data_IF_109867811121
#
_entry.id   IF_109867811121
#
_cell.length_a   1.000
_cell.length_b   1.000
_cell.length_c   1.000
_cell.angle_alpha   90.00
_cell.angle_beta   90.00
_cell.angle_gamma   90.00
#
_symmetry.space_group_name_H-M   'P 1'
#
loop_
_entity.id
_entity.type
_entity.pdbx_description
1 polymer ?
#
# COMPACT_ATOMS: atom_id res chain seq x y z
N UNK A 1 -13.53 2.85 -17.18
CA UNK A 1 -11.59 2.40 -16.92
C UNK A 1 -12.19 1.93 -15.82
N UNK A 2 -11.43 1.11 -15.36
CA UNK A 2 -10.61 0.62 -13.88
C UNK A 2 -9.55 0.23 -13.92
N UNK A 3 -8.59 0.84 -12.74
CA UNK A 3 -7.58 0.81 -12.63
C UNK A 3 -6.88 0.13 -11.72
N UNK A 4 -5.56 -0.53 -11.51
CA UNK A 4 -5.37 -1.14 -10.38
C UNK A 4 -4.14 -0.45 -9.90
N UNK A 5 -3.24 -1.09 -9.12
CA UNK A 5 -1.77 -1.13 -8.18
C UNK A 5 -0.83 -0.65 -9.47
N UNK A 6 -0.62 -1.78 -10.36
CA UNK A 6 0.03 -1.06 -11.46
C UNK A 6 0.27 0.28 -12.03
N UNK A 7 -0.68 1.07 -12.05
CA UNK A 7 -0.64 2.69 -12.16
C UNK A 7 -0.08 3.10 -11.61
N UNK A 8 -0.15 3.00 -9.84
CA UNK A 8 0.52 3.80 -8.86
C UNK A 8 1.57 3.46 -8.71
N UNK A 9 1.98 2.20 -9.54
CA UNK A 9 3.49 1.67 -9.28
C UNK A 9 4.27 1.62 -10.53
N UNK A 10 4.42 2.74 -11.14
CA UNK A 10 5.16 2.98 -12.56
C UNK A 10 5.83 4.07 -12.23
N UNK A 11 7.01 4.44 -13.28
CA UNK A 11 7.71 5.76 -12.87
C UNK A 11 6.62 6.76 -13.76
N UNK A 12 5.88 6.81 -14.50
CA UNK A 12 5.02 7.84 -14.70
C UNK A 12 3.28 7.66 -14.03
N UNK A 13 3.12 7.28 -13.08
CA UNK A 13 2.02 7.00 -12.82
C UNK A 13 1.13 8.21 -12.79
N UNK A 14 1.36 9.26 -12.13
CA UNK A 14 0.45 10.63 -11.87
C UNK A 14 0.13 10.90 -13.57
N UNK A 15 1.02 10.53 -14.10
CA UNK A 15 0.68 11.13 -15.69
C UNK A 15 -0.43 10.57 -16.27
N UNK A 16 -0.41 8.66 -16.13
CA UNK A 16 -1.09 7.82 -16.55
C UNK A 16 -2.50 8.18 -15.50
N UNK A 17 -2.28 8.98 -14.62
CA UNK A 17 -3.61 8.40 -13.80
C UNK A 17 -4.62 9.80 -14.18
N UNK A 18 -3.87 10.72 -14.79
CA UNK A 18 -4.28 12.37 -15.17
C UNK A 18 -5.12 11.62 -16.64
N UNK A 19 -4.19 11.20 -17.46
CA UNK A 19 -4.53 10.51 -19.14
C UNK A 19 -6.21 9.50 -18.79
N UNK A 20 -6.25 9.18 -18.19
CA UNK A 20 -7.29 8.06 -17.97
C UNK A 20 -8.19 8.96 -17.38
N UNK A 21 -8.10 10.10 -16.09
CA UNK A 21 -9.11 11.35 -15.82
C UNK A 21 -9.44 11.89 -16.67
N UNK A 22 -8.30 12.57 -18.07
CA UNK A 22 -8.93 12.92 -18.60
C UNK A 22 -10.09 12.40 -19.94
N UNK A 23 -10.09 11.20 -20.39
CA UNK A 23 -10.82 10.23 -20.81
C UNK A 23 -11.98 10.44 -20.49
N UNK A 24 -12.58 10.15 -18.65
CA UNK A 24 -13.57 10.20 -17.98
C UNK A 24 -14.28 11.60 -18.57
N UNK A 25 -13.31 12.53 -18.25
CA UNK A 25 -13.75 14.01 -18.11
C UNK A 25 -14.43 14.20 -19.90
N UNK A 26 -13.69 14.08 -20.56
CA UNK A 26 -14.09 14.53 -22.06
C UNK A 26 -15.18 13.44 -22.84
N UNK A 27 -15.24 12.19 -22.47
CA UNK A 27 -16.40 11.57 -22.51
C UNK A 27 -17.47 12.06 -21.54
N UNK A 28 -17.75 12.36 -20.62
CA UNK A 28 -19.04 13.11 -19.89
C UNK A 28 -19.33 12.08 -18.45
N UNK A 29 -18.61 10.89 -18.97
CA UNK A 29 -18.59 9.70 -17.69
C UNK A 29 -18.00 10.39 -16.38
N UNK A 30 -18.68 11.08 -15.86
CA UNK A 30 -17.90 12.13 -14.33
C UNK A 30 -19.18 12.00 -13.43
N UNK A 31 -19.01 11.13 -12.30
CA UNK A 31 -20.40 11.52 -11.38
C UNK A 31 -21.44 11.03 -11.91
N UNK A 32 -21.90 10.32 -12.75
CA UNK A 32 -23.35 9.98 -13.55
C UNK A 32 -23.39 8.73 -13.70
N UNK A 33 -24.67 8.25 -13.58
CA UNK A 33 -24.92 6.52 -13.58
C UNK A 33 -24.04 5.99 -14.73
N UNK A 34 -23.64 4.92 -14.46
CA UNK A 34 -22.89 3.77 -15.76
C UNK A 34 -21.09 4.31 -15.51
N UNK A 35 -21.02 5.68 -15.29
CA UNK A 35 -19.86 6.12 -15.52
C UNK A 35 -18.57 5.88 -14.30
N UNK A 36 -18.08 6.95 -14.07
CA UNK A 36 -17.26 6.95 -13.07
C UNK A 36 -17.48 7.65 -12.04
N UNK A 37 -17.36 7.07 -10.47
CA UNK A 37 -17.81 7.70 -9.59
C UNK A 37 -17.06 8.54 -8.76
N UNK A 38 -16.90 9.94 -8.20
CA UNK A 38 -16.36 10.34 -7.37
C UNK A 38 -16.38 10.28 -5.92
N UNK A 39 -16.01 9.41 -5.20
CA UNK A 39 -15.95 8.89 -4.13
C UNK A 39 -15.85 9.74 -3.24
N UNK A 40 -16.91 9.92 -1.78
CA UNK A 40 -16.64 10.53 -0.44
C UNK A 40 -16.47 9.75 0.46
N UNK A 41 -15.97 10.43 1.49
CA UNK A 41 -15.64 9.46 2.58
C UNK A 41 -17.28 8.76 3.49
N UNK A 42 -17.13 7.50 3.27
CA UNK A 42 -18.13 6.89 4.09
C UNK A 42 -19.22 8.18 5.40
N UNK A 43 -19.81 8.20 4.91
CA UNK A 43 -21.03 9.20 6.02
C UNK A 43 -20.32 10.99 6.38
N UNK A 44 -19.56 11.15 5.28
CA UNK A 44 -18.65 12.63 5.54
C UNK A 44 -17.73 12.88 6.54
N UNK A 45 -17.26 11.38 6.74
CA UNK A 45 -16.21 11.25 7.69
C UNK A 45 -15.22 11.87 7.29
N UNK A 46 -14.72 13.22 8.23
CA UNK A 46 -13.59 13.85 7.65
C UNK A 46 -12.09 13.45 8.96
N UNK A 47 -12.34 11.90 8.17
CA UNK A 47 -11.51 11.38 8.97
C UNK A 47 -9.89 12.38 8.43
N UNK A 48 -9.44 13.26 9.12
CA UNK A 48 -7.93 14.04 9.23
C UNK A 48 -7.35 12.71 8.75
N UNK A 49 -6.92 11.90 7.88
CA UNK A 49 -6.56 11.20 7.39
C UNK A 49 -5.16 11.47 6.78
N UNK A 50 -4.91 12.95 6.98
CA UNK A 50 -3.77 13.47 7.06
C UNK A 50 -2.39 12.57 7.79
N UNK A 51 -3.06 11.55 8.66
CA UNK A 51 -2.16 11.13 9.02
C UNK A 51 -1.73 11.38 10.01
N UNK A 52 -1.87 12.66 11.06
CA UNK A 52 -1.43 13.70 11.48
C UNK A 52 -1.13 15.06 11.13
N UNK A 53 -0.72 14.51 9.60
CA UNK A 53 -0.12 16.09 9.34
C UNK A 53 -0.21 16.97 9.57
N UNK A 54 -1.68 17.58 10.43
CA UNK A 54 -2.04 18.75 10.80
C UNK A 54 -1.41 18.83 11.99
N UNK A 55 -0.87 18.16 12.91
CA UNK A 55 -0.53 18.21 14.31
C UNK A 55 0.84 18.57 13.86
N UNK A 56 1.63 18.69 12.56
CA UNK A 56 2.84 18.79 12.59
C UNK A 56 3.18 20.33 12.60
N UNK A 57 4.04 21.07 13.06
CA UNK A 57 4.57 22.34 13.02
C UNK A 57 5.06 22.46 11.51
N UNK A 58 4.93 24.10 10.72
CA UNK A 58 5.35 23.83 9.99
C UNK A 58 6.95 23.89 9.61
N UNK A 59 7.43 23.47 10.77
CA UNK A 59 9.45 23.58 10.76
C UNK A 59 8.94 21.59 10.85
N UNK A 60 8.66 21.12 11.53
CA UNK A 60 8.71 19.64 11.39
C UNK A 60 7.92 19.27 10.00
N UNK A 61 7.23 19.66 9.21
CA UNK A 61 6.84 19.40 8.04
C UNK A 61 7.88 19.61 6.96
N UNK A 62 8.53 20.88 7.29
CA UNK A 62 9.51 20.97 6.54
C UNK A 62 11.19 19.64 6.59
N UNK A 63 10.66 19.60 7.72
CA UNK A 63 12.19 18.58 7.90
C UNK A 63 11.74 17.10 7.49
N UNK A 64 10.80 16.57 7.20
CA UNK A 64 10.01 15.33 6.90
C UNK A 64 11.00 14.91 5.54
N UNK A 65 11.00 13.54 5.73
CA UNK A 65 11.88 13.03 4.55
C UNK A 65 11.28 12.97 3.11
N UNK A 66 11.62 13.34 1.82
CA UNK A 66 10.90 13.51 0.63
C UNK A 66 10.35 15.23 0.84
N UNK A 67 10.00 15.65 1.66
CA UNK A 67 9.91 17.08 1.69
C UNK A 67 10.09 18.09 0.32
N UNK A 68 10.65 17.23 -0.39
CA UNK A 68 11.43 18.24 -1.93
C UNK A 68 10.12 17.49 -2.85
N UNK A 69 9.37 16.53 -2.80
CA UNK A 69 8.39 16.01 -3.24
C UNK A 69 6.98 16.73 -3.39
N UNK A 70 6.89 18.07 -4.23
CA UNK A 70 5.58 18.63 -3.82
C UNK A 70 4.65 17.62 -3.81
N UNK A 71 4.45 16.75 -4.38
CA UNK A 71 2.93 15.76 -4.39
C UNK A 71 3.41 15.23 -2.96
N UNK A 72 4.21 15.12 -2.28
CA UNK A 72 4.20 14.71 -0.57
C UNK A 72 4.01 15.39 0.63
N UNK A 73 4.57 16.85 -0.23
CA UNK A 73 4.35 17.57 0.71
C UNK A 73 3.01 18.84 0.77
N UNK A 74 2.88 19.08 -0.44
CA UNK A 74 2.29 19.94 -0.79
C UNK A 74 0.66 19.83 -1.07
N UNK A 75 0.47 18.40 -1.76
CA UNK A 75 -0.91 17.83 -1.59
C UNK A 75 -1.71 17.61 -0.80
N UNK A 76 -1.11 17.76 0.75
CA UNK A 76 -1.93 17.98 1.69
C UNK A 76 -2.27 16.28 2.30
N UNK A 77 -2.11 15.22 1.24
CA UNK A 77 -2.11 13.71 1.58
C UNK A 77 -1.55 13.04 2.61
N UNK A 78 -0.71 13.52 3.16
CA UNK A 78 0.02 12.80 4.22
C UNK A 78 1.82 13.43 4.76
N UNK A 79 1.42 12.94 6.49
CA UNK A 79 2.69 12.71 7.27
C UNK A 79 3.40 11.90 6.52
N UNK A 80 3.16 11.24 5.76
CA UNK A 80 4.41 9.81 5.09
C UNK A 80 5.49 10.45 4.47
N UNK A 81 6.44 9.97 5.16
CA UNK A 81 7.68 10.04 3.97
C UNK A 81 8.10 9.37 2.83
N UNK A 82 9.03 9.47 2.09
CA UNK A 82 9.33 8.88 1.09
C UNK A 82 10.06 7.98 1.53
N UNK A 83 9.87 6.86 0.45
CA UNK A 83 10.58 5.45 1.25
C UNK A 83 11.96 5.76 1.12
N UNK A 84 12.56 5.90 -0.24
CA UNK A 84 13.96 5.79 -0.81
C UNK A 84 14.81 6.86 0.57
N UNK A 85 13.94 8.11 0.30
CA UNK A 85 14.29 9.31 1.39
C UNK A 85 14.67 8.54 3.23
N UNK A 86 13.63 7.46 3.40
CA UNK A 86 14.09 7.02 4.62
C UNK A 86 15.12 6.06 4.92
N UNK A 87 15.35 5.13 3.48
CA UNK A 87 16.20 4.02 3.52
C UNK A 87 17.74 5.56 3.14
N UNK A 88 17.79 6.22 2.40
CA UNK A 88 19.10 7.23 2.35
C UNK A 88 19.39 7.36 4.07
N UNK A 89 18.71 7.83 4.64
CA UNK A 89 18.63 8.61 5.84
C UNK A 89 19.31 7.72 6.79
N UNK A 90 18.34 6.12 6.73
CA UNK A 90 18.84 5.26 7.50
C UNK A 90 20.64 4.87 7.20
N UNK A 91 21.13 5.24 5.93
CA UNK A 91 22.39 4.87 5.31
C UNK A 91 23.03 5.70 5.81
N UNK A 92 23.23 6.74 5.77
CA UNK A 92 23.75 8.30 5.68
C UNK A 92 23.58 8.90 6.80
N UNK A 93 22.49 8.74 8.18
CA UNK A 93 22.73 9.49 8.76
C UNK A 93 22.00 11.13 8.52
N UNK A 94 21.80 11.40 7.27
CA UNK A 94 21.06 12.79 7.15
C UNK A 94 19.86 12.70 6.27
N UNK A 95 19.39 13.68 6.85
CA UNK A 95 19.95 14.64 7.07
C UNK A 95 19.42 14.95 9.07
N UNK A 96 18.37 13.62 9.43
CA UNK A 96 18.84 12.92 10.77
C UNK A 96 18.89 11.42 10.69
N UNK A 97 19.61 10.93 11.72
CA UNK A 97 19.44 9.84 11.77
C UNK A 97 18.18 9.20 12.38
N UNK A 98 17.78 7.66 11.52
CA UNK A 98 16.78 6.93 12.05
C UNK A 98 17.37 5.98 12.98
N UNK A 99 16.50 6.16 14.30
CA UNK A 99 17.66 5.49 14.85
C UNK A 99 16.42 4.23 15.78
N UNK A 100 15.03 4.43 15.24
CA UNK A 100 14.25 3.52 15.72
C UNK A 100 13.52 3.17 14.48
N UNK A 101 13.03 1.77 13.71
CA UNK A 101 11.65 1.61 13.22
C UNK A 101 10.70 0.74 14.33
N UNK A 102 9.40 1.11 14.11
CA UNK A 102 8.17 -0.06 14.22
C UNK A 102 7.67 -0.18 13.13
N UNK A 103 8.07 -1.52 12.46
CA UNK A 103 7.11 -2.36 11.35
C UNK A 103 5.61 -2.57 11.97
N UNK A 104 4.12 -2.26 11.40
CA UNK A 104 2.89 -2.84 11.25
C UNK A 104 2.83 -3.57 9.95
N UNK A 105 2.73 -4.72 10.14
CA UNK A 105 2.22 -5.74 8.61
C UNK A 105 2.50 -5.41 7.78
N UNK A 106 3.60 -5.33 8.01
CA UNK A 106 4.79 -4.90 6.89
C UNK A 106 6.14 -6.46 6.87
N UNK A 107 6.19 -6.62 5.67
CA UNK A 107 6.94 -7.50 5.53
C UNK A 107 7.99 -6.89 4.08
N UNK A 108 8.93 -6.20 4.35
CA UNK A 108 9.74 -5.12 3.51
C UNK A 108 10.94 -6.13 2.74
N UNK A 109 11.15 -7.30 3.62
CA UNK A 109 12.64 -7.99 2.75
C UNK A 109 11.61 -9.07 1.38
N UNK A 110 10.90 -9.82 2.08
CA UNK A 110 10.42 -10.43 1.28
C UNK A 110 9.19 -9.29 -0.59
N UNK A 111 8.54 -8.25 0.47
CA UNK A 111 7.45 -7.44 -0.22
C UNK A 111 8.08 -6.48 -1.16
N UNK A 112 9.37 -6.03 -0.34
CA UNK A 112 9.63 -4.30 -1.56
C UNK A 112 10.42 -4.69 -2.12
N UNK A 113 10.75 -5.94 -2.69
CA UNK A 113 11.97 -6.07 -3.43
C UNK A 113 12.90 -5.18 -4.62
N UNK A 114 12.09 -4.17 -4.33
CA UNK A 114 13.37 -3.40 -5.99
C UNK A 114 14.67 -3.83 -5.37
N UNK A 115 15.46 -3.41 -4.07
CA UNK A 115 17.18 -3.93 -3.89
C UNK A 115 16.59 -4.32 -2.50
N UNK A 116 16.48 -5.59 -2.19
CA UNK A 116 16.25 -6.84 -1.00
C UNK A 116 17.47 -6.46 -0.31
N UNK A 117 18.44 -6.62 -0.95
CA UNK A 117 19.95 -6.61 -0.67
C UNK A 117 20.61 -5.48 0.20
N UNK A 118 19.93 -4.01 -0.50
CA UNK A 118 20.41 -2.97 0.42
C UNK A 118 19.09 -2.91 1.32
N UNK A 119 18.52 -3.19 1.53
CA UNK A 119 17.05 -2.58 2.63
C UNK A 119 17.57 -3.36 3.68
N UNK A 120 17.84 -4.65 3.26
CA UNK A 120 19.02 -5.29 4.42
C UNK A 120 19.76 -4.95 5.14
N UNK A 121 21.10 -4.49 3.98
CA UNK A 121 21.79 -3.38 4.65
C UNK A 121 21.83 -2.38 5.76
N UNK A 122 20.36 -1.95 5.17
CA UNK A 122 20.27 -0.41 5.82
C UNK A 122 19.55 -0.81 7.17
N UNK A 123 18.90 -1.54 7.19
CA UNK A 123 18.15 -1.80 8.16
C UNK A 123 18.70 -2.21 9.44
N UNK A 124 19.72 -3.28 9.42
CA UNK A 124 20.90 -3.60 10.05
C UNK A 124 21.96 -2.62 10.99
N UNK A 125 21.65 -1.27 10.60
CA UNK A 125 21.90 -0.03 11.25
C UNK A 125 21.04 0.59 12.14
N UNK A 126 20.17 0.66 11.95
CA UNK A 126 18.84 0.80 12.97
C UNK A 126 19.26 0.44 14.81
N UNK A 127 18.94 1.36 15.59
CA UNK A 127 19.40 0.84 16.57
C UNK A 127 18.32 -0.07 17.47
N UNK A 128 16.82 0.54 17.08
CA UNK A 128 16.09 -0.53 17.72
C UNK A 128 14.67 -0.62 16.81
N UNK A 129 14.48 -2.15 16.31
CA UNK A 129 12.97 -2.64 15.49
C UNK A 129 12.12 -3.08 16.29
N UNK A 130 10.95 -2.67 16.33
CA UNK A 130 9.95 -3.26 16.41
C UNK A 130 9.35 -3.68 15.44
N UNK A 131 8.47 -5.04 15.18
CA UNK A 131 7.87 -5.82 14.69
C UNK A 131 6.63 -5.53 14.67
N UNK A 132 5.43 -5.60 14.44
CA UNK A 132 4.02 -6.15 14.87
C UNK A 132 3.31 -6.86 13.74
N UNK A 133 3.33 -8.36 13.82
CA UNK A 133 3.13 -8.86 12.73
C UNK A 133 1.81 -10.06 13.17
N UNK A 134 1.87 -10.87 12.31
CA UNK A 134 0.54 -12.40 12.25
C UNK A 134 1.74 -13.15 12.57
N UNK A 135 2.82 -13.03 12.33
CA UNK A 135 3.62 -14.25 12.02
C UNK A 135 5.36 -13.88 11.84
N UNK A 136 6.74 -14.87 12.38
CA UNK A 136 7.65 -14.69 12.50
C UNK A 136 7.82 -14.26 10.79
N UNK A 137 7.78 -13.31 10.25
CA UNK A 137 8.52 -13.20 9.09
C UNK A 137 9.84 -12.68 8.99
N UNK A 138 10.50 -13.36 7.59
CA UNK A 138 11.76 -12.97 7.19
C UNK A 138 12.38 -11.66 7.93
N UNK A 139 11.29 -10.60 7.87
CA UNK A 139 11.51 -9.67 8.21
C UNK A 139 11.88 -8.88 9.90
N UNK A 140 10.65 -9.62 10.56
CA UNK A 140 10.80 -10.03 11.92
C UNK A 140 11.79 -10.67 12.34
N UNK A 141 12.04 -11.70 12.19
CA UNK A 141 13.66 -12.61 12.24
C UNK A 141 14.98 -12.12 11.88
N UNK A 142 15.19 -11.41 10.80
CA UNK A 142 16.28 -10.51 10.74
C UNK A 142 16.53 -9.46 11.21
N UNK A 143 15.77 -8.64 11.57
CA UNK A 143 15.63 -7.21 12.24
C UNK A 143 15.13 -7.04 14.05
N UNK A 144 13.55 -7.60 13.76
CA UNK A 144 13.09 -7.48 15.43
C UNK A 144 14.33 -7.50 16.64
N UNK A 145 14.18 -6.38 17.25
CA UNK A 145 14.74 -6.61 18.97
C UNK A 145 13.63 -6.78 19.50
N UNK A 146 12.18 -6.16 19.36
CA UNK A 146 10.85 -6.91 19.72
C UNK A 146 10.05 -7.61 18.70
N UNK A 147 9.29 -8.43 18.70
CA UNK A 147 8.31 -8.71 18.17
C UNK A 147 6.54 -8.90 19.46
N UNK A 148 5.92 -8.14 18.34
CA UNK A 148 4.56 -7.69 19.27
C UNK A 148 3.55 -8.92 18.30
N UNK A 149 2.58 -9.64 19.09
CA UNK A 149 1.53 -10.39 18.21
C UNK A 149 0.67 -9.46 18.00
N UNK A 150 0.24 -9.94 16.36
CA UNK A 150 -0.78 -8.44 15.85
C UNK A 150 -2.10 -9.55 16.36
N UNK A 151 -3.25 -9.06 16.53
CA UNK A 151 -4.30 -9.43 16.43
C UNK A 151 -5.03 -9.42 14.71
N UNK A 152 -5.82 -11.07 14.63
CA UNK A 152 -6.81 -10.86 13.54
C UNK A 152 -7.98 -10.19 13.63
N UNK A 153 -8.57 -10.32 12.23
CA UNK A 153 -9.90 -9.52 12.24
C UNK A 153 -11.17 -10.11 13.10
N UNK A 154 -10.59 -11.07 13.61
CA UNK A 154 -11.73 -12.11 14.20
C UNK A 154 -11.47 -11.81 15.83
N UNK A 155 -10.30 -11.65 16.21
CA UNK A 155 -9.46 -11.24 17.62
C UNK A 155 -10.27 -9.55 17.93
N UNK A 156 -10.35 -8.88 17.44
CA UNK A 156 -10.54 -7.68 17.79
C UNK A 156 -11.97 -6.82 17.52
N UNK A 157 -12.47 -5.86 18.05
CA UNK A 157 -13.52 -5.22 18.09
C UNK A 157 -12.98 -3.69 17.05
N UNK A 158 -13.57 -3.61 15.79
CA UNK A 158 -12.81 -2.66 15.33
C UNK A 158 -14.44 -1.71 14.20
N UNK A 159 -13.70 -0.95 13.37
CA UNK A 159 -14.34 -0.63 12.59
C UNK A 159 -12.94 -0.22 11.26
N UNK A 160 -13.98 -0.88 10.10
CA UNK A 160 -13.94 -0.47 8.77
C UNK A 160 -14.12 0.62 7.94
N UNK A 161 -13.77 1.97 7.47
CA UNK A 161 -14.22 3.19 6.91
C UNK A 161 -14.06 3.23 5.89
N UNK A 162 -13.49 2.11 4.73
CA UNK A 162 -12.55 2.54 3.56
C UNK A 162 -13.43 2.09 2.70
N UNK A 163 -13.42 3.20 1.68
CA UNK A 163 -14.19 3.04 0.26
C UNK A 163 -15.70 3.84 0.70
N UNK A 164 -16.63 2.51 0.58
CA UNK A 164 -18.17 3.68 0.64
C UNK A 164 -18.84 2.63 1.94
N UNK A 165 -19.03 1.53 2.32
CA UNK A 165 -19.53 1.38 3.30
C UNK A 165 -18.50 1.40 4.52
N UNK A 166 -19.55 1.60 5.91
CA UNK A 166 -18.51 1.22 7.36
C UNK A 166 -19.20 -0.16 7.59
N UNK A 167 -18.34 -0.94 7.86
CA UNK A 167 -18.10 -2.17 8.17
C UNK A 167 -17.69 -1.96 9.79
N UNK A 168 -18.45 -2.71 10.57
CA UNK A 168 -18.34 -2.96 12.27
C UNK A 168 -17.66 -4.82 12.12
N UNK A 169 -16.83 -4.89 12.93
CA UNK A 169 -16.26 -6.02 13.14
C UNK A 169 -16.31 -6.18 14.67
N UNK A 170 -16.53 -7.58 14.61
CA UNK A 170 -16.68 -7.70 16.18
C UNK A 170 -15.44 -8.72 16.78
N UNK A 171 -14.93 -8.93 17.84
CA UNK A 171 -14.17 -10.31 18.36
C UNK A 171 -15.01 -11.01 19.10
N UNK A 172 -14.39 -12.28 17.99
CA UNK A 172 -15.14 -13.35 18.47
C UNK A 172 -14.31 -14.58 19.18
N UNK A 173 -13.21 -14.23 19.44
CA UNK A 173 -12.16 -15.20 19.85
C UNK A 173 -11.11 -14.23 20.26
N UNK A 174 -10.04 -14.95 21.02
CA UNK A 174 -8.65 -14.62 21.14
C UNK A 174 -7.75 -15.14 21.10
N UNK A 175 -6.83 -14.92 20.92
CA UNK A 175 -5.51 -16.10 20.75
C UNK A 175 -4.58 -15.74 21.23
N UNK A 176 -4.23 -16.26 22.06
CA UNK A 176 -2.82 -16.01 23.42
C UNK A 176 -3.09 -14.09 23.42
N UNK A 177 -1.80 -13.93 23.48
CA UNK A 177 -1.88 -12.33 23.76
C UNK A 177 -1.64 -11.24 22.67
N UNK A 178 -2.19 -11.61 21.52
CA UNK A 178 -2.40 -10.96 20.54
C UNK A 178 -3.07 -9.86 20.49
N UNK A 179 -2.45 -8.57 20.00
CA UNK A 179 -3.29 -7.15 20.19
C UNK A 179 -3.91 -6.60 19.18
N UNK A 180 -4.49 -5.82 18.94
CA UNK A 180 -5.34 -4.75 17.77
C UNK A 180 -3.83 -3.84 17.65
N UNK A 181 -3.44 -3.41 16.47
CA UNK A 181 -2.36 -2.40 16.15
C UNK A 181 -2.69 -0.83 16.58
N UNK A 182 -4.23 -0.70 16.58
CA UNK A 182 -4.80 0.24 17.39
C UNK A 182 -4.96 0.67 19.10
N UNK A 183 -4.95 -0.99 19.11
CA UNK A 183 -4.98 -0.51 20.96
C UNK A 183 -3.50 -0.55 21.51
N UNK A 184 -2.37 -1.51 20.75
CA UNK A 184 -1.00 -0.83 20.89
C UNK A 184 -0.92 0.12 20.53
N UNK A 185 -1.45 1.38 19.65
CA UNK A 185 -1.03 2.45 19.35
C UNK A 185 -1.47 3.47 20.72
N UNK A 186 -2.75 3.16 20.99
CA UNK A 186 -2.89 3.75 22.25
C UNK A 186 -2.20 3.50 23.61
N UNK A 187 -2.14 2.21 23.60
CA UNK A 187 -1.00 1.59 24.91
C UNK A 187 0.48 2.75 24.86
N UNK A 188 0.88 2.64 23.61
CA UNK A 188 2.00 3.61 24.08
C UNK A 188 1.91 5.10 24.18
N UNK A 189 1.05 5.45 23.51
CA UNK A 189 0.53 7.09 23.37
C UNK A 189 -0.10 7.48 24.64
N UNK A 190 -0.27 6.70 25.29
CA UNK A 190 -1.13 7.52 26.32
C UNK A 190 0.17 7.15 27.47
N UNK A 191 1.29 6.50 27.48
CA UNK A 191 2.72 6.39 28.20
C UNK A 191 3.77 7.51 27.53
N UNK A 192 3.76 7.96 26.64
CA UNK A 192 4.56 8.86 25.95
C UNK A 192 3.92 10.39 25.76
N UNK A 193 2.65 10.21 25.31
CA UNK A 193 1.81 11.71 25.65
C UNK A 193 0.24 11.55 25.58
N UNK A 194 0.14 11.03 27.32
CA UNK A 194 -1.45 11.14 28.15
C UNK A 194 -1.97 12.05 27.50
N UNK A 195 -2.10 13.47 27.37
CA UNK A 195 -2.40 14.37 26.80
C UNK A 195 -3.21 14.53 25.42
N UNK A 196 -2.73 13.47 25.13
CA UNK A 196 -3.28 13.64 23.01
C UNK A 196 -3.48 12.17 23.14
N UNK A 197 -3.75 11.35 24.14
CA UNK A 197 -4.57 9.93 24.03
C UNK A 197 -5.26 9.90 24.93
N UNK A 198 -6.37 10.89 24.86
CA UNK A 198 -7.16 10.96 26.06
C UNK A 198 -8.67 9.76 26.12
N UNK A 199 -8.75 9.03 24.90
CA UNK A 199 -9.49 7.82 24.68
C UNK A 199 -9.07 6.48 26.07
N UNK A 200 -10.44 5.88 26.21
CA UNK A 200 -9.72 4.88 27.50
C UNK A 200 -9.80 3.82 26.90
N UNK A 201 -10.42 3.30 25.88
CA UNK A 201 -9.58 1.92 24.68
C UNK A 201 -9.80 2.69 22.89
N UNK A 202 -9.73 1.48 22.35
CA UNK A 202 -9.90 1.62 21.34
C UNK A 202 -11.42 1.84 20.56
N UNK A 203 -12.42 1.41 21.50
CA UNK A 203 -14.01 1.78 20.74
C UNK A 203 -14.37 3.26 21.39
N UNK A 204 -13.74 3.89 22.41
CA UNK A 204 -14.22 5.15 22.80
C UNK A 204 -13.33 6.19 21.86
N UNK A 205 -11.92 5.65 21.19
CA UNK A 205 -11.73 6.31 19.97
C UNK A 205 -12.73 6.36 19.02
N UNK A 206 -12.72 5.25 18.37
CA UNK A 206 -13.74 5.30 17.26
C UNK A 206 -15.25 5.91 17.50
N UNK A 207 -15.80 5.44 18.44
CA UNK A 207 -16.58 6.45 18.95
C UNK A 207 -16.84 8.09 18.94
N UNK A 208 -15.66 8.21 19.40
CA UNK A 208 -15.14 9.84 18.77
C UNK A 208 -14.87 10.35 17.74
N UNK A 209 -14.44 9.84 16.89
CA UNK A 209 -14.88 9.93 14.98
C UNK A 209 -16.07 9.75 14.72
N UNK A 210 -16.84 8.89 15.41
CA UNK A 210 -18.57 9.40 14.87
C UNK A 210 -18.88 10.22 15.76
N UNK A 211 -18.73 10.88 16.39
CA UNK A 211 -19.37 12.03 16.99
C UNK A 211 -18.78 13.50 16.83
N UNK A 212 -17.30 13.38 16.44
CA UNK A 212 -16.38 14.87 16.33
C UNK A 212 -15.95 14.68 14.64
N UNK A 213 -16.20 13.77 13.89
CA UNK A 213 -15.53 13.47 12.49
C UNK A 213 -16.37 13.26 11.51
N UNK A 214 -18.18 13.07 11.88
CA UNK A 214 -18.68 12.74 10.60
C UNK A 214 -19.82 14.16 10.51
N UNK A 215 -20.57 13.69 9.42
CA UNK A 215 -21.56 15.08 8.92
C UNK A 215 -22.29 14.82 9.40
N UNK A 216 -22.70 14.11 10.69
CA UNK A 216 -24.06 13.61 11.61
C UNK A 216 -24.50 12.40 10.60
N UNK A 217 -24.67 11.99 9.63
CA UNK A 217 -25.66 11.09 9.26
C UNK A 217 -25.09 9.40 9.52
N UNK A 218 -24.36 9.66 9.86
CA UNK A 218 -23.77 7.83 10.48
C UNK A 218 -24.74 7.53 11.56
N UNK A 219 -25.37 6.38 11.52
CA UNK A 219 -26.78 5.80 11.62
C UNK A 219 -26.76 4.94 13.02
N UNK A 220 -25.56 5.66 13.74
CA UNK A 220 -25.79 4.92 14.99
C UNK A 220 -24.51 6.09 15.60
N UNK A 221 -24.33 5.85 17.03
CA UNK A 221 -23.95 7.07 18.06
C UNK A 221 -22.81 6.27 18.32
N UNK A 222 -23.07 4.57 18.89
CA UNK A 222 -21.92 4.09 19.83
C UNK A 222 -21.65 2.50 19.11
N UNK A 223 -20.48 1.67 19.99
CA UNK A 223 -20.33 0.80 19.16
C UNK A 223 -21.23 -0.47 19.24
N UNK A 224 -21.86 -0.49 20.24
CA UNK A 224 -23.23 -1.49 20.69
C UNK A 224 -24.40 -1.59 19.74
N UNK A 225 -24.73 -0.14 18.92
CA UNK A 225 -25.74 -0.25 17.83
C UNK A 225 -24.93 -0.14 16.69
N UNK A 226 -23.39 -0.08 16.16
CA UNK A 226 -22.90 -0.30 15.30
C UNK A 226 -22.58 -1.78 15.07
N UNK A 227 -22.44 -2.59 15.50
CA UNK A 227 -22.69 -4.27 16.07
C UNK A 227 -23.84 -4.37 15.48
N UNK A 228 -25.01 -4.20 15.98
CA UNK A 228 -26.37 -4.89 15.46
C UNK A 228 -26.36 -4.46 13.79
N UNK A 229 -25.65 -3.57 12.90
CA UNK A 229 -25.67 -3.12 11.72
C UNK A 229 -24.70 -3.08 11.56
N UNK A 230 -23.81 -4.47 10.88
CA UNK A 230 -22.64 -4.51 10.52
C UNK A 230 -22.32 -4.16 9.53
N UNK A 231 -23.07 -3.41 8.11
CA UNK A 231 -22.56 -2.80 7.26
C UNK A 231 -23.93 -1.72 7.29
N UNK A 232 -22.80 -0.34 7.45
CA UNK A 232 -23.77 0.94 7.16
C UNK A 232 -23.45 1.65 5.48
N UNK A 233 -24.31 2.01 4.75
CA UNK A 233 -23.76 2.79 3.30
C UNK A 233 -24.54 3.84 3.57
N UNK A 234 -23.53 5.07 3.34
CA UNK A 234 -24.00 6.24 3.33
C UNK A 234 -25.19 6.74 2.05
N UNK A 235 -25.99 7.43 1.78
CA UNK A 235 -26.74 7.97 0.84
C UNK A 235 -26.06 8.03 -0.32
N UNK A 236 -26.37 7.13 -1.35
CA UNK A 236 -25.69 7.51 -2.67
C UNK A 236 -26.24 8.14 -3.28
N UNK A 237 -25.51 9.55 -4.22
CA UNK A 237 -25.45 10.30 -5.09
C UNK A 237 -24.86 10.42 -6.35
N UNK A 238 -25.41 10.85 -7.40
CA UNK A 238 -24.45 11.41 -8.70
C UNK A 238 -25.07 12.41 -8.72
N UNK A 239 -23.97 13.17 -9.88
CA UNK A 239 -24.19 14.44 -9.93
C UNK A 239 -23.42 15.43 -8.62
N UNK A 240 -22.69 14.99 -8.28
CA UNK A 240 -22.47 15.75 -6.83
C UNK A 240 -21.48 16.99 -6.97
N UNK A 241 -21.21 17.06 -7.90
CA UNK A 241 -20.48 18.43 -8.53
C UNK A 241 -21.65 19.69 -8.95
N UNK A 242 -22.77 19.06 -9.26
CA UNK A 242 -23.62 20.34 -9.87
C UNK A 242 -24.47 20.49 -8.37
N UNK A 243 -24.52 19.29 -7.51
CA UNK A 243 -24.75 20.33 -5.91
C UNK A 243 -24.60 20.51 -5.29
N UNK A 244 -23.05 21.23 -5.44
CA UNK A 244 -22.55 21.70 -4.63
C UNK A 244 -21.54 20.91 -3.35
N UNK A 245 -21.82 19.47 -3.79
CA UNK A 245 -21.44 18.50 -2.52
C UNK A 245 -19.70 17.82 -2.36
N UNK A 246 -18.82 18.55 -3.85
CA UNK A 246 -17.88 18.04 -3.63
C UNK A 246 -16.78 19.64 -3.76
N UNK A 247 -17.18 20.57 -3.30
CA UNK A 247 -16.72 21.73 -2.81
C UNK A 247 -16.77 21.91 -1.26
N UNK A 248 -15.57 22.94 -0.98
CA UNK A 248 -16.41 23.01 0.87
C UNK A 248 -16.98 24.37 0.88
N UNK A 249 -16.60 24.84 -0.15
CA UNK A 249 -17.95 26.22 0.11
C UNK A 249 -19.42 25.83 -0.50
N UNK A 250 -19.65 24.78 -0.50
CA UNK A 250 -20.97 24.32 -1.36
C UNK A 250 -21.66 24.41 -2.37
N UNK A 251 -20.44 25.52 -3.12
CA UNK A 251 -21.36 25.88 -4.45
C UNK A 251 -21.00 24.51 -5.77
N UNK A 252 -21.87 24.99 -6.82
CA UNK A 252 -21.41 23.69 -7.91
C UNK A 252 -20.18 24.25 -8.51
N UNK A 253 -19.86 22.97 -8.48
CA UNK A 253 -18.14 22.38 -9.27
C UNK A 253 -17.44 21.27 -8.78
N UNK A 254 -16.42 21.32 -9.08
CA UNK A 254 -15.29 20.47 -8.55
C UNK A 254 -14.54 21.50 -7.25
N UNK A 255 -13.85 20.31 -6.52
CA UNK A 255 -12.76 21.23 -5.28
C UNK A 255 -11.38 21.12 -6.43
N UNK A 256 -11.07 21.90 -6.87
CA UNK A 256 -10.35 22.51 -8.22
C UNK A 256 -10.30 23.97 -8.10
N UNK A 257 -8.86 24.54 -8.43
CA UNK A 257 -8.61 25.90 -8.21
C UNK A 257 -9.30 26.79 -9.04
N UNK A 258 -9.84 25.95 -9.95
CA UNK A 258 -10.89 26.69 -10.78
C UNK A 258 -12.07 26.22 -10.62
N UNK A 259 -12.49 25.39 -10.10
CA UNK A 259 -13.87 24.89 -9.85
C UNK A 259 -14.48 24.02 -11.03
N UNK A 260 -14.18 23.73 -11.35
CA UNK A 260 -14.11 22.97 -13.06
C UNK A 260 -12.79 21.70 -13.39
N UNK A 261 -13.37 20.49 -13.92
CA UNK A 261 -12.38 19.43 -13.99
C UNK A 261 -11.47 20.33 -14.70
N UNK A 262 -10.12 20.06 -14.28
CA UNK A 262 -9.11 20.55 -15.47
C UNK A 262 -7.98 19.78 -15.94
N UNK A 263 -8.41 19.94 -17.25
CA UNK A 263 -7.80 19.36 -17.80
C UNK A 263 -6.53 19.25 -17.97
N UNK A 264 -6.16 20.91 -18.29
CA UNK A 264 -5.10 21.88 -17.91
C UNK A 264 -4.65 21.48 -16.26
N UNK A 265 -3.47 20.36 -15.58
CA UNK A 265 -3.77 20.66 -14.24
C UNK A 265 -3.02 22.09 -13.64
N UNK A 266 -3.85 22.83 -13.23
CA UNK A 266 -3.00 23.87 -12.44
C UNK A 266 -1.89 23.94 -11.19
N UNK A 267 -2.81 23.05 -10.37
CA UNK A 267 -1.64 22.27 -9.31
C UNK A 267 -0.28 22.15 -9.95
N UNK A 268 -0.23 20.77 -11.00
CA UNK A 268 1.17 20.50 -11.11
C UNK A 268 2.00 21.47 -11.94
N UNK A 269 1.39 22.73 -12.43
CA UNK A 269 2.00 23.68 -12.99
C UNK A 269 2.55 24.23 -12.05
N UNK A 270 1.99 24.66 -10.67
CA UNK A 270 2.21 25.33 -10.03
C UNK A 270 3.36 24.48 -9.11
N UNK A 271 3.37 23.24 -9.15
CA UNK A 271 4.29 22.74 -8.30
C UNK A 271 5.96 22.16 -9.46
N UNK A 272 5.67 22.72 -10.56
CA UNK A 272 6.80 22.42 -11.80
C UNK A 272 6.44 21.38 -12.21
N UNK A 273 5.34 20.22 -12.52
CA UNK A 273 5.26 19.29 -13.04
C UNK A 273 4.81 19.39 -14.24
N UNK A 274 5.06 18.62 -15.29
CA UNK A 274 4.24 18.73 -16.14
C UNK A 274 2.75 18.94 -16.16
N UNK A 275 1.22 19.95 -16.90
CA UNK A 275 0.40 19.77 -16.48
C UNK A 275 -0.67 19.26 -17.21
N UNK A 276 -0.04 18.30 -18.32
CA UNK A 276 -0.91 17.82 -18.91
C UNK A 276 -0.11 16.36 -19.00
N UNK A 277 -1.04 15.07 -19.19
CA UNK A 277 -1.01 13.97 -19.65
C UNK A 277 0.40 13.95 -20.64
N UNK A 278 1.60 12.75 -20.11
CA UNK A 278 2.75 12.49 -21.16
C UNK A 278 2.97 11.46 -21.20
N UNK A 279 3.48 10.83 -21.81
CA UNK A 279 4.63 9.56 -22.09
C UNK A 279 5.75 9.68 -21.93
N UNK A 280 6.41 8.36 -21.07
CA UNK A 280 7.87 8.42 -20.14
C UNK A 280 7.91 7.24 -20.56
N UNK A 281 8.79 7.31 -21.09
CA UNK A 281 9.44 5.14 -21.30
C UNK A 281 9.94 5.02 -20.20
N UNK A 282 9.91 3.87 -19.97
CA UNK A 282 10.58 3.36 -18.59
C UNK A 282 11.92 3.50 -18.23
N UNK A 283 12.72 3.44 -17.39
CA UNK A 283 14.34 3.90 -17.53
C UNK A 283 14.98 2.22 -17.83
N UNK A 284 14.02 1.39 -17.52
CA UNK A 284 14.52 -0.36 -17.85
C UNK A 284 13.61 -0.78 -19.06
N UNK A 285 13.42 -0.26 -19.75
CA UNK A 285 12.93 -0.78 -21.53
C UNK A 285 14.32 -1.07 -22.39
N UNK A 286 13.84 -1.83 -23.22
CA UNK A 286 14.59 -2.37 -24.49
C UNK A 286 15.32 -0.72 -24.91
N UNK A 287 14.34 0.00 -25.00
CA UNK A 287 14.45 1.83 -25.75
C UNK A 287 15.44 2.59 -24.61
N UNK A 288 15.08 3.05 -23.61
CA UNK A 288 15.71 3.69 -22.68
C UNK A 288 17.09 2.96 -21.94
N UNK A 289 16.95 1.57 -21.94
CA UNK A 289 18.18 0.78 -21.48
C UNK A 289 19.09 -0.59 -21.94
N UNK A 290 19.05 -0.19 -23.46
CA UNK A 290 19.20 -1.44 -24.31
C UNK A 290 20.36 -2.22 -23.96
N UNK A 291 21.58 -1.96 -23.33
CA UNK A 291 22.34 -2.94 -23.11
C UNK A 291 21.97 -3.23 -21.63
N UNK A 292 21.52 -2.65 -20.84
CA UNK A 292 20.69 -3.58 -19.75
C UNK A 292 19.65 -4.59 -20.35
N UNK A 293 18.61 -4.55 -21.18
CA UNK A 293 18.12 -5.44 -22.13
C UNK A 293 18.50 -6.45 -22.82
N UNK A 294 20.08 -6.33 -23.31
CA UNK A 294 20.79 -7.36 -24.22
C UNK A 294 21.07 -8.55 -22.37
N UNK A 295 21.63 -7.94 -21.34
CA UNK A 295 22.07 -8.88 -20.91
C UNK A 295 20.56 -9.77 -19.96
N UNK A 296 19.41 -8.68 -19.75
CA UNK A 296 18.64 -9.40 -19.30
C UNK A 296 17.20 -9.09 -20.56
N UNK A 297 17.03 -10.05 -21.04
CA UNK A 297 16.40 -10.33 -22.22
C UNK A 297 14.55 -10.19 -22.06
N UNK A 298 14.06 -9.96 -20.73
CA UNK A 298 12.96 -10.20 -20.10
C UNK A 298 12.13 -9.29 -19.85
N UNK A 299 10.92 -8.71 -20.39
CA UNK A 299 10.78 -7.72 -19.20
C UNK A 299 9.48 -8.89 -18.06
N UNK A 300 9.90 -8.36 -16.89
CA UNK A 300 9.57 -8.95 -15.66
C UNK A 300 8.13 -8.30 -15.38
N UNK A 301 6.83 -8.75 -15.62
CA UNK A 301 5.90 -8.56 -14.80
C UNK A 301 5.59 -9.53 -13.74
N UNK A 302 4.81 -8.61 -12.33
CA UNK A 302 4.48 -9.28 -11.69
C UNK A 302 2.86 -9.80 -11.33
N UNK A 303 2.30 -9.78 -12.76
CA UNK A 303 1.16 -9.89 -13.38
C UNK A 303 -0.17 -9.61 -12.04
N UNK A 304 -1.07 -10.86 -12.27
CA UNK A 304 -2.39 -10.88 -11.56
C UNK A 304 -1.65 -12.00 -10.32
N UNK A 305 -1.78 -11.62 -8.92
CA UNK A 305 -1.98 -12.80 -7.81
C UNK A 305 -2.96 -13.37 -7.81
N UNK A 306 -2.36 -14.77 -7.92
CA UNK A 306 -3.24 -15.76 -7.38
C UNK A 306 -3.91 -15.61 -6.53
N UNK A 307 -5.35 -16.10 -6.44
CA UNK A 307 -6.63 -15.78 -5.72
C UNK A 307 -6.44 -16.73 -4.52
N UNK A 308 -5.35 -18.10 -4.57
CA UNK A 308 -4.93 -18.49 -3.37
C UNK A 308 -4.46 -17.68 -2.45
N UNK A 309 -3.39 -16.99 -2.72
CA UNK A 309 -2.55 -16.14 -1.30
C UNK A 309 -2.64 -14.70 -2.25
N UNK A 310 -3.57 -14.11 -0.81
CA UNK A 310 -3.27 -12.47 -0.71
C UNK A 310 -1.76 -11.70 0.09
N UNK A 311 -1.63 -12.28 1.15
CA UNK A 311 -0.19 -12.33 1.74
C UNK A 311 0.47 -13.18 2.72
N UNK A 312 1.12 -12.91 3.10
CA UNK A 312 1.97 -13.99 4.18
C UNK A 312 1.23 -15.20 4.65
N UNK A 313 0.31 -15.02 5.14
CA UNK A 313 -0.97 -15.71 5.82
C UNK A 313 -1.58 -16.97 5.24
N UNK A 314 -1.65 -16.82 3.94
CA UNK A 314 -2.26 -17.84 3.11
C UNK A 314 -0.78 -18.85 2.70
N UNK A 315 0.65 -18.55 3.44
CA UNK A 315 1.81 -19.46 2.66
C UNK A 315 2.31 -19.96 3.53
N UNK A 316 1.60 -19.98 5.14
CA UNK A 316 2.10 -20.89 6.00
C UNK A 316 1.69 -22.63 6.12
N UNK A 317 2.63 -23.14 6.47
CA UNK A 317 2.42 -24.62 6.25
C UNK A 317 0.80 -25.37 6.88
N UNK A 318 0.08 -26.01 6.12
CA UNK A 318 -1.45 -26.61 6.63
C UNK A 318 -2.35 -25.65 6.30
N UNK A 319 -2.34 -24.48 5.94
CA UNK A 319 -2.92 -23.91 5.10
C UNK A 319 -3.30 -24.23 4.05
N UNK A 320 -4.82 -24.54 3.38
CA UNK A 320 -5.24 -25.00 2.26
C UNK A 320 -4.73 -24.04 0.67
N UNK A 321 -4.78 -23.00 1.18
CA UNK A 321 -4.12 -22.28 0.13
C UNK A 321 -2.93 -22.87 -0.45
N UNK A 322 -1.77 -23.21 0.52
CA UNK A 322 -0.55 -23.63 0.25
C UNK A 322 -0.85 -24.76 -0.07
N UNK A 323 -1.66 -25.74 0.02
CA UNK A 323 -1.94 -26.93 -0.39
C UNK A 323 -2.42 -27.37 -1.67
N UNK A 324 -3.11 -26.18 -2.31
CA UNK A 324 -3.57 -25.94 -3.63
C UNK A 324 -2.33 -25.44 -4.49
N UNK A 325 -1.78 -24.31 -4.03
CA UNK A 325 -0.63 -24.01 -4.52
C UNK A 325 0.47 -23.61 -3.67
N UNK A 326 1.69 -24.91 -4.03
CA UNK A 326 2.49 -25.32 -2.65
C UNK A 326 3.41 -24.60 -3.40
N UNK A 327 3.86 -23.62 -4.59
CA UNK A 327 5.51 -23.42 -5.04
C UNK A 327 5.01 -22.01 -5.63
N UNK A 328 5.94 -20.90 -5.64
CA UNK A 328 5.88 -19.81 -6.60
C UNK A 328 5.75 -20.06 -7.60
N UNK A 329 4.77 -19.62 -8.62
CA UNK A 329 5.20 -20.12 -9.95
C UNK A 329 5.73 -19.07 -10.77
N UNK A 330 6.52 -18.75 -12.02
CA UNK A 330 6.95 -17.89 -12.95
C UNK A 330 6.17 -18.41 -14.37
N UNK A 331 5.97 -17.83 -15.16
CA UNK A 331 5.45 -18.26 -16.32
C UNK A 331 6.46 -17.19 -17.71
N UNK A 332 6.70 -18.51 -18.44
CA UNK A 332 6.93 -18.11 -20.32
C UNK A 332 6.04 -18.53 -21.11
N UNK A 333 6.40 -18.44 -22.21
CA UNK A 333 5.71 -18.83 -23.22
C UNK A 333 6.24 -20.25 -23.50
N UNK A 334 5.66 -20.89 -24.37
CA UNK A 334 6.71 -22.03 -25.01
C UNK A 334 8.23 -21.75 -25.71
N UNK A 335 8.08 -20.82 -26.85
CA UNK A 335 9.14 -20.58 -27.22
C UNK A 335 10.18 -19.80 -26.33
N UNK A 336 9.88 -19.09 -25.47
CA UNK A 336 10.94 -18.18 -24.31
C UNK A 336 11.17 -19.19 -23.95
N UNK A 337 10.37 -20.46 -23.47
CA UNK A 337 10.84 -21.61 -22.41
C UNK A 337 11.67 -22.84 -23.18
N UNK A 338 11.62 -22.79 -24.56
CA UNK A 338 12.73 -23.72 -25.84
C UNK A 338 14.02 -22.97 -25.36
N UNK A 339 14.10 -21.63 -26.06
CA UNK A 339 15.04 -21.04 -26.18
C UNK A 339 16.21 -21.02 -25.22
N UNK A 340 15.07 -21.55 -24.06
CA UNK A 340 16.44 -21.75 -22.32
C UNK A 340 16.24 -23.12 -22.27
N UNK A 341 15.77 -24.05 -22.40
CA UNK A 341 16.52 -25.33 -22.38
C UNK A 341 15.61 -25.66 -21.09
N UNK A 342 14.35 -24.76 -21.08
CA UNK A 342 13.32 -25.05 -19.68
C UNK A 342 12.23 -26.26 -20.13
N UNK A 343 11.60 -26.99 -19.14
CA UNK A 343 10.95 -27.25 -19.06
C UNK A 343 9.25 -27.33 -17.83
N UNK A 344 8.39 -27.84 -18.17
CA UNK A 344 7.50 -27.68 -17.12
C UNK A 344 7.58 -27.91 -15.72
N UNK A 345 7.55 -27.04 -14.76
CA UNK A 345 8.01 -27.46 -13.55
C UNK A 345 8.97 -27.32 -13.14
N UNK A 346 10.09 -26.95 -14.04
CA UNK A 346 11.60 -26.76 -13.47
C UNK A 346 11.21 -25.74 -12.48
N UNK A 347 12.52 -25.76 -11.51
CA UNK A 347 13.07 -24.81 -10.78
C UNK A 347 13.85 -23.78 -11.68
N UNK A 348 13.75 -22.39 -11.47
CA UNK A 348 14.76 -21.50 -12.25
C UNK A 348 14.78 -20.24 -11.52
N UNK A 349 16.11 -19.50 -11.92
CA UNK A 349 16.38 -18.67 -11.06
C UNK A 349 15.75 -17.53 -12.01
N UNK A 350 15.28 -16.18 -11.19
CA UNK A 350 14.93 -14.89 -12.07
C UNK A 350 15.60 -13.95 -11.27
N UNK A 351 16.11 -13.47 -12.27
CA UNK A 351 17.71 -12.93 -11.85
C UNK A 351 17.36 -11.40 -12.83
N UNK A 352 18.10 -10.30 -11.78
CA UNK A 352 18.20 -8.88 -12.53
C UNK A 352 19.73 -8.26 -12.14
N UNK A 353 19.73 -6.91 -12.05
CA UNK A 353 21.28 -6.44 -12.06
C UNK A 353 20.97 -6.47 -10.30
N UNK A 354 20.26 -6.50 -9.26
CA UNK A 354 20.33 -6.70 -8.36
C UNK A 354 20.06 -7.58 -7.11
N UNK A 355 19.72 -8.72 -7.76
CA UNK A 355 19.71 -9.76 -7.47
C UNK A 355 18.82 -10.60 -7.88
N UNK A 356 18.19 -11.76 -7.75
CA UNK A 356 17.65 -13.15 -7.85
C UNK A 356 16.40 -13.79 -7.07
N UNK A 357 15.85 -14.59 -7.29
CA UNK A 357 14.98 -15.39 -6.54
C UNK A 357 14.74 -16.51 -7.26
N UNK A 358 14.25 -17.78 -6.76
CA UNK A 358 13.68 -18.63 -7.30
C UNK A 358 12.08 -19.01 -7.88
N UNK A 359 11.92 -19.58 -8.89
CA UNK A 359 10.22 -19.89 -8.78
C UNK A 359 10.11 -20.89 -9.58
N UNK A 360 9.03 -21.98 -9.70
CA UNK A 360 8.71 -22.81 -10.10
C UNK A 360 8.01 -22.41 -11.74
N UNK A 361 8.22 -22.79 -13.04
CA UNK A 361 7.95 -22.38 -14.22
C UNK A 361 6.73 -23.05 -14.67
N UNK A 362 5.77 -22.25 -14.85
CA UNK A 362 4.62 -22.83 -15.52
C UNK A 362 4.71 -22.48 -16.95
N UNK A 363 4.43 -22.92 -18.09
CA UNK A 363 4.49 -22.45 -19.44
C UNK A 363 3.23 -22.61 -19.71
N UNK A 364 3.27 -20.79 -19.96
CA UNK A 364 2.20 -20.19 -20.24
C UNK A 364 1.93 -20.06 -21.55
N UNK A 365 0.93 -20.81 -22.74
CA UNK A 365 1.22 -20.33 -24.52
C UNK A 365 0.35 -18.67 -24.61
N UNK A 366 -0.33 -17.89 -23.97
CA UNK A 366 -0.55 -17.19 -23.86
C UNK A 366 0.15 -15.60 -23.72
N UNK A 367 1.48 -15.95 -23.06
CA UNK A 367 2.39 -14.47 -22.48
C UNK A 367 3.25 -14.26 -23.97
N UNK A 368 3.62 -13.55 -24.23
CA UNK A 368 4.34 -13.26 -25.40
C UNK A 368 5.96 -13.30 -25.29
N UNK A 369 6.75 -13.80 -25.87
CA UNK A 369 8.03 -14.29 -25.76
C UNK A 369 8.86 -13.51 -25.34
N UNK A 370 8.58 -12.44 -24.90
CA UNK A 370 9.68 -10.84 -24.49
C UNK A 370 9.09 -10.71 -22.58
N UNK A 371 8.03 -11.59 -22.52
CA UNK A 371 7.82 -11.64 -21.26
C UNK A 371 7.90 -12.52 -20.58
N UNK A 372 8.08 -12.63 -19.30
CA UNK A 372 7.92 -13.00 -18.20
C UNK A 372 7.30 -12.29 -16.87
N UNK A 373 6.07 -13.99 -16.43
CA UNK A 373 5.37 -13.14 -15.30
C UNK A 373 5.36 -13.84 -13.98
N UNK A 374 6.15 -13.36 -13.25
CA UNK A 374 6.44 -14.10 -11.54
C UNK A 374 5.56 -13.88 -10.29
N UNK A 375 5.32 -14.45 -9.07
CA UNK A 375 4.67 -14.13 -8.15
C UNK A 375 5.68 -13.31 -7.32
N UNK A 376 5.17 -12.60 -6.68
CA UNK A 376 5.53 -11.77 -5.52
C UNK A 376 5.68 -11.69 -4.09
N UNK A 377 6.65 -11.72 -3.57
CA UNK A 377 6.55 -11.93 -2.06
C UNK A 377 6.74 -13.07 -1.46
N UNK A 378 7.42 -14.08 -1.87
CA UNK A 378 7.32 -15.34 -1.45
C UNK A 378 8.42 -15.93 -0.54
N UNK A 379 7.87 -16.58 0.55
CA UNK A 379 9.30 -16.80 0.89
C UNK A 379 8.42 -18.42 1.24
N UNK A 380 9.67 -19.36 2.41
CA UNK A 380 8.90 -20.62 2.77
C UNK A 380 9.21 -20.61 4.21
N UNK A 381 8.05 -20.85 4.77
CA UNK A 381 7.96 -21.03 6.34
C UNK A 381 8.34 -21.60 6.86
N UNK A 382 8.53 -23.42 6.13
CA UNK A 382 9.26 -24.38 6.39
C UNK A 382 11.01 -24.36 6.13
N UNK A 383 11.32 -23.40 5.61
CA UNK A 383 12.75 -23.35 5.37
C UNK A 383 13.48 -22.81 6.88
N UNK A 384 14.53 -22.83 7.00
CA UNK A 384 15.71 -22.09 8.07
C UNK A 384 15.47 -20.58 7.81
N UNK A 385 14.75 -20.51 8.96
CA UNK A 385 14.30 -18.69 9.04
C UNK A 385 15.63 -18.05 9.50
N UNK A 386 16.96 -18.81 9.95
CA UNK A 386 18.33 -18.03 10.42
C UNK A 386 18.87 -17.38 9.04
N UNK A 387 19.69 -16.35 9.52
CA UNK A 387 20.96 -15.75 8.17
C UNK A 387 21.51 -16.98 7.69
N UNK A 388 21.91 -17.40 6.77
CA UNK A 388 21.98 -15.91 5.76
C UNK A 388 20.60 -16.53 4.81
N UNK A 389 19.49 -17.46 5.16
CA UNK A 389 18.58 -18.33 3.95
C UNK A 389 17.18 -17.18 4.24
N UNK A 390 17.16 -16.84 5.75
CA UNK A 390 15.71 -16.06 5.74
C UNK A 390 14.44 -16.66 5.26
N UNK A 391 14.24 -18.19 5.49
CA UNK A 391 12.71 -18.82 4.51
C UNK A 391 13.29 -19.02 3.39
N UNK A 392 14.25 -18.94 2.63
CA UNK A 392 14.54 -18.68 1.17
C UNK A 392 14.39 -17.31 0.87
N UNK A 393 14.35 -16.29 1.09
CA UNK A 393 14.22 -14.97 0.45
C UNK A 393 15.68 -14.24 -0.47
N UNK A 394 17.16 -15.13 0.20
CA UNK A 394 18.07 -14.95 -0.26
C UNK A 394 18.32 -16.20 -0.45
#
# INVERSE_FOLDING_TARGET
IQWGLKVDQTTNATSTADAVNTLWAITGNVDNPGGNIIIRNAFGQNLSYGYGYHLLSPEMQSKKLGAEFPLLSRAGYSSSAHADSVLAAIETGKPYPIRMVWMTSTNPIANMGADAPRLYRALKKVDFVVVNDLFMTPTAVAFADLVLPAAMSPERDSQRCWWVPNRTMVKVTQHEECVGDDVLALMVGKRLHPENFPWKDGIDWIESIWKNETDGTIPYTNFDEAKKQVWAYPPFEYYKYAKGLLRPDGQPGFNTPTGRIELWNSQFSLWGYDPLPHFKEPSCSPVSAPELYKKYPLVLTTGARSYEFFHSEHRQPGNISRELHPDPLFELSPAAAEERGLQEGDWCWIENQRGRCRQRLHINPSLDDRVARAEHGWWFPEEDGAEPTLFGVF
#
